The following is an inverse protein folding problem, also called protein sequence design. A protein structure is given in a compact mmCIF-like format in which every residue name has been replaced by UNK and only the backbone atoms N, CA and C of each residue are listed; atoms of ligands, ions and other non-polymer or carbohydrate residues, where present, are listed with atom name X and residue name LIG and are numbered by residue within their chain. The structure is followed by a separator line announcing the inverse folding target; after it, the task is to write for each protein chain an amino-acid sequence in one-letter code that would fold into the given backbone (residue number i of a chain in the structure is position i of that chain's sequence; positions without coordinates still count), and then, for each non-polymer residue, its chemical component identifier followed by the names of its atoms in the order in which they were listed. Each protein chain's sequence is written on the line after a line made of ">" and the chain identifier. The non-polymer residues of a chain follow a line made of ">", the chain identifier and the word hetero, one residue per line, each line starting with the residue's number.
data_IF_386217402117
#
_entry.id   IF_386217402117
#
_cell.length_a   1.000
_cell.length_b   1.000
_cell.length_c   1.000
_cell.angle_alpha   90.00
_cell.angle_beta   90.00
_cell.angle_gamma   90.00
#
_symmetry.space_group_name_H-M   'P 1'
#
loop_
_entity.id
_entity.type
_entity.pdbx_description
1 polymer ?
#
# COMPACT_ATOMS: atom_id res chain seq x y z
N UNK A 1 26.48 -66.87 23.32
CA UNK A 1 27.33 -66.12 22.85
C UNK A 1 26.67 -64.88 21.77
N UNK A 2 27.04 -63.72 21.69
CA UNK A 2 26.70 -62.63 21.49
C UNK A 2 25.53 -61.88 21.27
N UNK A 3 25.08 -60.88 21.55
CA UNK A 3 24.74 -59.96 21.95
C UNK A 3 25.01 -58.63 20.53
N UNK A 4 23.78 -58.49 20.10
CA UNK A 4 23.54 -56.97 18.96
C UNK A 4 22.48 -56.20 19.37
N UNK A 5 22.85 -55.57 20.09
CA UNK A 5 22.51 -54.54 20.50
C UNK A 5 22.21 -53.61 19.31
N UNK A 6 20.56 -52.49 18.99
CA UNK A 6 21.14 -51.62 18.47
C UNK A 6 19.31 -51.02 18.75
N UNK A 7 19.66 -50.20 19.66
CA UNK A 7 18.55 -48.42 20.19
C UNK A 7 18.41 -48.29 18.29
N UNK A 8 17.40 -47.97 18.45
CA UNK A 8 16.89 -46.75 17.19
C UNK A 8 15.55 -46.45 18.20
N UNK A 9 15.28 -45.77 18.64
CA UNK A 9 13.70 -44.89 19.03
C UNK A 9 13.83 -43.73 17.40
N UNK A 10 12.45 -44.41 17.23
CA UNK A 10 12.46 -43.55 16.16
C UNK A 10 10.30 -43.11 16.63
N UNK A 11 10.09 -42.27 17.45
CA UNK A 11 8.99 -41.53 17.47
C UNK A 11 8.94 -40.42 17.06
N UNK A 12 8.63 -40.71 15.70
CA UNK A 12 7.58 -39.33 15.10
C UNK A 12 6.35 -39.54 15.11
N UNK A 13 6.49 -38.80 16.27
CA UNK A 13 5.41 -37.83 16.50
C UNK A 13 5.18 -36.82 16.32
N UNK A 14 5.20 -35.81 15.07
CA UNK A 14 5.00 -34.35 14.83
C UNK A 14 3.84 -34.51 13.38
N UNK A 15 2.61 -34.80 13.80
CA UNK A 15 1.45 -34.53 12.34
C UNK A 15 1.11 -33.10 13.15
N UNK A 16 1.52 -32.13 12.95
CA UNK A 16 1.27 -30.96 13.52
C UNK A 16 0.14 -30.44 11.96
N UNK A 17 -0.87 -30.52 12.65
CA UNK A 17 -2.00 -30.11 11.77
C UNK A 17 -1.65 -28.50 11.96
N UNK A 18 -1.19 -27.85 10.83
CA UNK A 18 -1.28 -26.84 10.31
C UNK A 18 -1.26 -26.44 9.35
N UNK A 19 -2.58 -26.09 9.45
CA UNK A 19 -3.74 -25.59 8.61
C UNK A 19 -3.16 -24.69 7.01
N UNK A 20 -3.32 -25.98 6.21
CA UNK A 20 -3.28 -25.18 4.68
C UNK A 20 -4.46 -24.90 4.63
N UNK A 21 -5.32 -23.47 4.99
CA UNK A 21 -6.58 -23.34 4.45
C UNK A 21 -7.30 -21.78 5.34
N UNK A 22 -6.52 -20.71 5.52
CA UNK A 22 -6.34 -19.86 6.19
C UNK A 22 -7.22 -18.62 5.08
N UNK A 23 -8.39 -19.07 4.21
CA UNK A 23 -8.45 -17.97 3.67
C UNK A 23 -10.61 -17.93 3.50
N UNK A 24 -10.65 -17.31 4.79
CA UNK A 24 -12.00 -16.65 4.18
C UNK A 24 -11.71 -15.02 4.89
N UNK A 25 -11.65 -14.35 3.96
CA UNK A 25 -12.61 -13.01 3.64
C UNK A 25 -12.99 -13.08 2.23
N UNK A 26 -14.37 -13.07 1.74
CA UNK A 26 -13.93 -11.98 0.28
C UNK A 26 -15.18 -11.18 0.73
N UNK A 27 -15.16 -9.83 0.93
CA UNK A 27 -15.92 -9.04 -0.17
C UNK A 27 -15.03 -7.41 0.11
N UNK A 28 -14.26 -7.30 -1.12
CA UNK A 28 -13.93 -6.46 -1.64
C UNK A 28 -14.78 -5.97 -2.46
N UNK A 29 -15.76 -4.97 -2.52
CA UNK A 29 -16.69 -4.34 -3.88
C UNK A 29 -17.56 -3.17 -3.24
N UNK A 30 -17.22 -2.09 -4.24
CA UNK A 30 -16.35 -1.31 -4.49
C UNK A 30 -16.21 -0.04 -4.20
N UNK A 31 -14.94 0.36 -3.56
CA UNK A 31 -14.48 2.04 -3.19
C UNK A 31 -14.47 2.43 -4.86
N UNK A 32 -15.63 3.63 -4.59
CA UNK A 32 -15.93 4.70 -5.87
C UNK A 32 -14.55 5.36 -6.02
N UNK A 33 -14.39 6.69 -6.90
CA UNK A 33 -13.37 7.48 -6.89
C UNK A 33 -14.09 9.04 -5.93
N UNK A 34 -14.99 8.90 -5.40
CA UNK A 34 -15.62 9.84 -4.60
C UNK A 34 -15.45 9.70 -3.08
N UNK A 35 -15.32 8.43 -2.96
CA UNK A 35 -15.01 7.69 -1.21
C UNK A 35 -13.39 8.45 -1.25
N UNK A 36 -12.52 8.46 -1.46
CA UNK A 36 -11.14 9.53 -1.37
C UNK A 36 -11.10 11.14 -1.95
N UNK A 37 -11.10 11.62 -1.14
CA UNK A 37 -10.45 12.81 -2.07
C UNK A 37 -9.42 13.02 -2.86
N UNK A 38 -9.22 13.16 -3.71
CA UNK A 38 -7.74 13.48 -4.30
C UNK A 38 -7.93 14.93 -5.40
N UNK A 39 -7.60 15.75 -5.01
CA UNK A 39 -7.47 16.96 -5.84
C UNK A 39 -6.23 18.05 -4.84
N UNK A 40 -6.67 19.19 -5.01
CA UNK A 40 -6.14 21.04 -4.23
C UNK A 40 -6.94 20.94 -2.98
N UNK A 41 -7.38 20.34 -1.94
CA UNK A 41 -8.31 20.25 -1.45
C UNK A 41 -7.89 21.10 0.19
N UNK A 42 -6.96 21.29 0.22
CA UNK A 42 -6.55 22.31 1.18
C UNK A 42 -5.40 23.47 1.17
N UNK A 43 -4.49 22.89 0.20
CA UNK A 43 -3.14 23.65 0.55
C UNK A 43 -2.53 24.04 -0.67
N UNK A 44 -1.90 25.42 -0.62
CA UNK A 44 -2.14 26.23 -1.65
C UNK A 44 -0.79 25.91 -3.00
N UNK A 45 0.03 24.88 -2.44
CA UNK A 45 0.91 24.11 -3.08
C UNK A 45 0.09 22.69 -3.87
N UNK A 46 -1.17 22.25 -3.59
CA UNK A 46 -1.64 21.34 -4.11
C UNK A 46 -1.84 21.59 -5.51
N UNK A 47 -1.60 20.19 -6.67
CA UNK A 47 -1.99 19.91 -7.80
C UNK A 47 -2.69 18.80 -7.85
N UNK A 48 -3.04 19.06 -9.56
CA UNK A 48 -4.13 18.06 -10.17
C UNK A 48 -2.91 16.20 -10.08
N UNK A 49 -3.60 15.45 -10.08
CA UNK A 49 -3.13 13.55 -10.18
C UNK A 49 -2.25 14.20 -12.09
N UNK A 50 -1.42 13.77 -12.76
CA UNK A 50 -1.50 13.45 -14.30
C UNK A 50 -2.52 12.49 -14.86
N UNK A 51 -2.66 11.49 -13.66
CA UNK A 51 -3.42 9.94 -13.90
C UNK A 51 -4.13 10.16 -12.69
N UNK A 52 -5.60 9.42 -12.54
CA UNK A 52 -6.31 8.86 -11.79
C UNK A 52 -6.81 7.84 -12.45
N UNK A 53 -6.63 6.60 -12.25
CA UNK A 53 -7.99 5.46 -12.67
C UNK A 53 -8.26 4.73 -11.76
N UNK A 54 -9.29 3.66 -11.79
CA UNK A 54 -9.96 3.38 -10.99
C UNK A 54 -10.24 1.25 -11.82
N UNK A 55 -9.43 0.73 -11.36
CA UNK A 55 -9.72 -0.79 -11.65
C UNK A 55 -10.60 -1.32 -10.60
N UNK A 56 -11.70 -2.03 -11.21
CA UNK A 56 -12.74 -2.85 -10.38
C UNK A 56 -13.37 -3.81 -11.32
N UNK A 57 -12.45 -4.79 -11.94
CA UNK A 57 -12.65 -5.69 -12.81
C UNK A 57 -12.15 -6.99 -12.21
N UNK A 58 -11.24 -6.22 -11.20
CA UNK A 58 -10.77 -7.72 -9.93
C UNK A 58 -11.18 -7.78 -8.59
N UNK A 59 -10.47 -8.84 -7.69
CA UNK A 59 -11.65 -8.93 -6.38
C UNK A 59 -11.82 -8.01 -5.64
N UNK A 60 -10.78 -6.65 -5.57
CA UNK A 60 -10.98 -5.42 -4.88
C UNK A 60 -10.44 -4.24 -5.96
N UNK A 61 -10.91 -3.00 -5.70
CA UNK A 61 -11.22 -1.84 -6.34
C UNK A 61 -9.67 -1.39 -6.32
N UNK A 62 -8.86 -1.04 -7.23
CA UNK A 62 -7.75 -0.50 -7.41
C UNK A 62 -7.62 1.01 -7.79
N UNK A 63 -6.92 1.67 -7.23
CA UNK A 63 -7.11 3.11 -7.91
C UNK A 63 -5.58 3.24 -8.04
N UNK A 64 -5.14 3.77 -9.44
CA UNK A 64 -3.84 4.12 -10.02
C UNK A 64 -3.84 5.37 -9.52
N UNK A 65 -3.06 6.39 -8.94
CA UNK A 65 -2.30 7.66 -9.02
C UNK A 65 -1.04 8.61 -9.32
N UNK A 66 -0.99 9.00 -10.68
CA UNK A 66 0.21 9.36 -11.13
C UNK A 66 0.60 11.16 -10.53
N UNK A 67 1.35 11.12 -9.86
CA UNK A 67 1.73 12.44 -9.62
C UNK A 67 3.23 12.68 -9.85
N UNK A 68 3.00 13.91 -11.10
CA UNK A 68 4.66 14.12 -11.28
C UNK A 68 5.23 14.97 -10.98
N UNK A 69 6.76 15.40 -11.09
CA UNK A 69 7.93 16.08 -10.38
C UNK A 69 7.11 17.61 -11.27
N UNK A 70 7.51 18.52 -10.15
CA UNK A 70 7.98 20.07 -10.52
C UNK A 70 8.79 20.34 -11.61
N UNK A 71 8.81 20.66 -12.93
CA UNK A 71 9.52 21.20 -13.83
C UNK A 71 10.88 21.95 -13.31
N UNK A 72 10.88 22.19 -12.36
CA UNK A 72 11.75 23.20 -11.45
C UNK A 72 12.88 22.69 -10.30
N UNK A 73 11.72 21.49 -9.30
CA UNK A 73 12.73 21.36 -8.68
C UNK A 73 13.05 19.78 -8.77
N UNK A 74 12.47 18.97 -9.56
CA UNK A 74 11.88 17.61 -9.73
C UNK A 74 11.53 16.65 -8.57
N UNK A 75 10.67 17.78 -7.64
CA UNK A 75 10.60 17.24 -6.27
C UNK A 75 9.05 16.57 -6.18
N UNK A 76 8.56 15.59 -5.77
CA UNK A 76 7.38 15.30 -5.47
C UNK A 76 6.96 14.92 -4.50
N UNK A 77 6.24 15.29 -3.86
CA UNK A 77 5.12 15.15 -2.73
C UNK A 77 3.42 14.79 -2.65
N UNK A 78 3.60 13.97 -1.86
CA UNK A 78 2.52 13.21 -1.30
C UNK A 78 2.49 13.45 -0.36
N UNK A 79 0.93 13.79 0.34
CA UNK A 79 0.36 14.44 1.98
C UNK A 79 -0.83 13.40 1.65
N UNK A 80 -0.85 12.67 2.70
CA UNK A 80 -1.90 11.88 3.36
C UNK A 80 -2.55 12.18 4.37
N UNK A 81 -4.38 12.18 3.93
CA UNK A 81 -4.90 12.29 5.49
C UNK A 81 -5.33 10.88 5.70
N UNK A 82 -5.50 10.85 7.14
CA UNK A 82 -5.53 9.53 7.35
C UNK A 82 -6.78 9.70 8.59
N UNK A 83 -7.14 8.84 8.54
CA UNK A 83 -8.45 8.32 9.78
C UNK A 83 -7.65 8.09 11.17
N UNK A 84 -8.43 9.14 11.83
CA UNK A 84 -8.40 8.65 13.01
C UNK A 84 -6.55 9.20 13.76
N UNK A 85 -5.57 9.37 12.98
CA UNK A 85 -4.17 10.10 13.29
C UNK A 85 -3.94 11.82 12.04
N UNK A 86 -2.77 11.83 12.85
CA UNK A 86 -2.32 13.40 12.31
C UNK A 86 -2.09 13.49 10.90
N UNK A 87 -2.28 14.19 10.05
CA UNK A 87 -1.63 14.64 8.91
C UNK A 87 -0.43 14.22 8.45
N UNK A 88 0.00 13.00 7.69
CA UNK A 88 0.83 12.77 7.11
C UNK A 88 1.64 13.32 5.80
N UNK A 89 2.30 14.53 6.00
CA UNK A 89 3.02 15.09 4.99
C UNK A 89 4.18 13.97 4.24
N UNK A 90 4.33 13.26 3.43
CA UNK A 90 5.87 13.18 2.91
C UNK A 90 6.41 13.69 1.82
N UNK A 91 7.69 14.46 2.11
CA UNK A 91 8.37 15.01 1.04
C UNK A 91 9.68 13.99 0.47
N UNK A 92 9.27 13.07 -1.00
CA UNK A 92 9.98 12.42 -1.45
C UNK A 92 11.17 13.22 -2.27
N UNK A 93 12.21 13.63 -2.08
CA UNK A 93 13.02 14.55 -2.52
C UNK A 93 13.86 13.79 -3.85
N UNK A 94 13.66 13.99 -4.98
CA UNK A 94 15.10 13.60 -6.19
C UNK A 94 14.19 11.87 -6.73
N UNK A 95 12.83 12.16 -6.49
CA UNK A 95 12.28 11.13 -6.88
C UNK A 95 12.23 10.98 -8.66
N UNK A 96 11.62 10.10 -9.26
CA UNK A 96 12.02 10.20 -10.43
C UNK A 96 10.86 10.87 -11.32
N UNK A 97 10.71 11.49 -12.11
CA UNK A 97 9.69 12.38 -13.22
C UNK A 97 8.39 12.21 -12.89
N UNK A 98 7.96 10.77 -12.11
CA UNK A 98 6.82 10.61 -12.10
C UNK A 98 6.85 9.72 -10.13
N UNK A 99 6.01 9.87 -9.44
CA UNK A 99 5.46 8.98 -8.57
C UNK A 99 4.12 8.18 -8.90
N UNK A 100 4.50 7.01 -8.43
CA UNK A 100 2.68 6.07 -8.91
C UNK A 100 2.02 5.79 -7.15
N UNK A 101 1.30 6.05 -7.17
CA UNK A 101 0.35 5.68 -5.70
C UNK A 101 -0.32 4.52 -6.32
N UNK A 102 -0.31 3.61 -5.42
CA UNK A 102 -1.49 2.33 -5.66
C UNK A 102 -2.24 2.24 -4.36
N UNK A 103 -3.38 2.41 -4.77
CA UNK A 103 -4.46 2.59 -3.51
C UNK A 103 -5.20 0.90 -3.94
N UNK A 104 -5.42 0.55 -2.47
CA UNK A 104 -6.08 -0.89 -3.12
C UNK A 104 -7.65 -0.79 -1.73
N UNK A 105 -8.57 -0.90 -2.01
CA UNK A 105 -10.19 -0.89 -1.28
C UNK A 105 -9.82 -2.07 -0.41
N UNK A 106 -9.74 -1.80 0.99
CA UNK A 106 -10.13 -2.92 1.87
C UNK A 106 -11.39 -3.53 2.09
N UNK A 107 -11.75 -4.68 3.12
CA UNK A 107 -13.00 -5.05 3.12
C UNK A 107 -13.68 -4.54 3.93
N UNK A 108 -13.16 -3.45 4.14
CA UNK A 108 -14.43 -2.30 5.22
C UNK A 108 -15.04 -0.78 4.16
N UNK A 109 -14.51 -1.55 2.85
CA UNK A 109 -14.81 -0.34 1.92
C UNK A 109 -13.92 1.01 1.78
N UNK A 110 -12.98 0.80 2.22
CA UNK A 110 -12.13 2.00 2.59
C UNK A 110 -10.92 2.02 1.65
N UNK A 111 -10.43 3.05 1.27
CA UNK A 111 -8.69 3.13 0.30
C UNK A 111 -7.56 3.08 1.40
N UNK A 112 -6.60 1.92 1.13
CA UNK A 112 -5.54 1.86 1.71
C UNK A 112 -4.49 1.80 0.87
N UNK A 113 -3.50 2.88 1.45
CA UNK A 113 -2.11 2.84 0.26
C UNK A 113 -1.36 1.32 0.51
N UNK A 114 -0.79 1.06 -0.98
CA UNK A 114 0.15 -0.07 -0.94
C UNK A 114 1.64 0.11 -1.59
N UNK A 115 1.56 1.48 -1.45
CA UNK A 115 3.26 1.97 -2.05
C UNK A 115 4.40 1.83 -1.34
N UNK A 116 5.51 1.47 -1.59
CA UNK A 116 7.01 1.59 -1.19
C UNK A 116 7.59 2.02 -2.13
N UNK A 117 8.06 3.23 -1.75
CA UNK A 117 9.16 4.22 -3.00
C UNK A 117 10.34 4.04 -2.77
N UNK A 118 11.66 4.20 -3.15
CA UNK A 118 12.87 4.92 -2.63
C UNK A 118 13.08 5.89 -3.62
N UNK A 119 13.90 6.92 -2.70
CA UNK A 119 14.11 8.34 -3.07
C UNK A 119 15.78 8.00 -4.21
N UNK A 120 16.00 8.97 -4.70
CA UNK A 120 17.46 8.79 -5.70
C UNK A 120 18.82 8.50 -4.32
N UNK A 121 17.96 8.92 -2.77
CA UNK A 121 19.15 8.92 -2.04
C UNK A 121 19.37 7.41 -1.38
N UNK A 122 18.84 6.23 -1.89
CA UNK A 122 17.84 5.09 -1.40
C UNK A 122 17.63 5.06 -0.15
N UNK A 123 16.70 5.90 0.24
CA UNK A 123 16.21 6.27 1.54
C UNK A 123 14.82 5.70 1.00
N UNK A 124 14.05 3.98 1.38
CA UNK A 124 13.05 3.70 1.63
C UNK A 124 11.52 4.16 2.21
N UNK A 125 10.61 4.37 1.73
CA UNK A 125 8.98 5.04 2.52
C UNK A 125 8.25 3.87 1.99
N UNK A 126 7.78 3.72 3.25
CA UNK A 126 6.02 2.73 3.09
C UNK A 126 4.87 3.18 3.23
N UNK A 127 4.05 3.01 2.85
CA UNK A 127 2.19 3.54 3.32
C UNK A 127 1.43 2.44 3.30
N UNK A 128 1.88 1.52 3.35
CA UNK A 128 1.33 0.27 3.36
C UNK A 128 0.46 0.11 4.22
N UNK A 129 -0.86 0.05 3.84
CA UNK A 129 -2.17 -0.66 5.03
C UNK A 129 -2.46 0.54 5.90
N UNK A 130 -2.00 1.61 5.18
CA UNK A 130 -2.82 2.97 5.41
C UNK A 130 -4.18 3.31 4.98
N UNK A 131 -5.21 3.52 6.19
CA UNK A 131 -6.39 4.23 5.60
C UNK A 131 -6.34 5.66 5.21
N UNK A 132 -6.63 5.96 3.89
CA UNK A 132 -6.80 7.24 3.97
C UNK A 132 -8.39 7.83 3.32
N UNK A 133 -7.95 9.17 3.74
CA UNK A 133 -9.49 10.13 3.46
C UNK A 133 -9.49 11.22 2.19
N UNK A 134 -8.05 11.59 2.12
CA UNK A 134 -7.54 12.41 1.50
C UNK A 134 -6.32 12.26 1.05
N UNK A 135 -5.81 12.08 -0.49
CA UNK A 135 -4.17 12.39 -1.22
C UNK A 135 -4.26 13.13 -1.95
N UNK A 136 -2.89 14.23 -1.95
CA UNK A 136 -2.88 15.12 -2.60
C UNK A 136 -1.01 14.98 -2.82
N UNK A 137 -1.55 15.31 -4.33
CA UNK A 137 -0.21 15.68 -5.44
C UNK A 137 0.13 17.57 -4.69
N UNK A 138 1.83 17.36 -4.61
CA UNK A 138 2.33 18.87 -4.66
C UNK A 138 3.23 19.55 -5.74
N UNK A 139 3.29 20.51 -5.63
CA UNK A 139 3.99 21.42 -6.19
C UNK A 139 5.10 21.85 -5.61
#
# INVERSE_FOLDING_TARGET
>A
MRLFTLFLVSIFVLNAAGSCGGATPKNCKSCQANDLNTGPTTDEYSKEFSSDKIDTSGDCAVRTLVCEATPDSNDIIITYKTIGSVDYSRWMPGMDEQVTEVLTCNDEGQWTASGEWTNKDSESFSANGTVLTEISCMS
#
